data_IF_678620706456
#
_entry.id   IF_678620706456
#
_cell.length_a   1.000
_cell.length_b   1.000
_cell.length_c   1.000
_cell.angle_alpha   90.00
_cell.angle_beta   90.00
_cell.angle_gamma   90.00
#
_symmetry.space_group_name_H-M   'P 1'
#
loop_
_entity.id
_entity.type
_entity.pdbx_description
1 polymer ?
#
# COMPACT_ATOMS: atom_id res chain seq x y z
N UNK A 1 5.55 -19.31 13.15
CA UNK A 1 5.97 -18.88 11.87
C UNK A 1 6.70 -17.81 12.07
N UNK A 2 7.63 -17.54 10.94
CA UNK A 2 8.24 -16.33 11.10
C UNK A 2 7.85 -15.47 10.39
N UNK A 3 7.55 -14.20 11.42
CA UNK A 3 6.92 -12.86 11.10
C UNK A 3 7.78 -12.19 9.90
N UNK A 4 9.18 -12.27 9.40
CA UNK A 4 9.95 -12.02 8.52
C UNK A 4 9.21 -12.62 6.75
N UNK A 5 9.15 -13.47 6.92
CA UNK A 5 8.73 -14.39 5.73
C UNK A 5 7.63 -13.10 5.23
N UNK A 6 6.57 -13.38 6.07
CA UNK A 6 5.16 -13.03 5.95
C UNK A 6 5.24 -11.37 5.38
N UNK A 7 6.12 -10.30 6.04
CA UNK A 7 6.50 -9.50 5.29
C UNK A 7 7.16 -9.18 3.96
N UNK A 8 8.37 -10.43 3.90
CA UNK A 8 8.39 -10.08 2.20
C UNK A 8 7.39 -10.75 1.38
N UNK A 9 6.75 -11.58 1.62
CA UNK A 9 5.53 -11.98 1.14
C UNK A 9 4.60 -11.02 0.73
N UNK A 10 4.20 -9.84 1.97
CA UNK A 10 3.84 -8.79 1.90
C UNK A 10 4.32 -7.89 0.79
N UNK A 11 5.60 -7.21 0.91
CA UNK A 11 6.26 -6.95 0.03
C UNK A 11 6.40 -7.34 -1.67
N UNK A 12 6.25 -8.51 -1.36
CA UNK A 12 6.29 -8.78 -3.06
C UNK A 12 5.08 -8.55 -3.54
N UNK A 13 3.69 -8.87 -2.65
CA UNK A 13 2.65 -8.71 -3.44
C UNK A 13 2.03 -7.19 -3.85
N UNK A 14 3.05 -6.27 -2.76
CA UNK A 14 2.94 -4.93 -3.27
C UNK A 14 3.83 -4.43 -4.25
N UNK A 15 4.61 -4.77 -4.73
CA UNK A 15 5.33 -4.61 -6.21
C UNK A 15 4.56 -5.26 -6.90
N UNK A 16 4.07 -6.17 -7.00
CA UNK A 16 3.27 -6.39 -8.26
C UNK A 16 1.97 -5.65 -8.08
N UNK A 17 1.47 -5.15 -7.17
CA UNK A 17 -0.13 -4.10 -7.10
C UNK A 17 0.92 -2.87 -8.06
N UNK A 18 2.32 -2.49 -7.40
CA UNK A 18 3.02 -1.36 -7.92
C UNK A 18 3.15 -1.42 -9.58
N UNK A 19 2.93 -2.74 -10.10
CA UNK A 19 3.30 -2.70 -11.20
C UNK A 19 2.41 -2.58 -12.60
N UNK A 20 0.62 -3.12 -11.78
CA UNK A 20 -0.33 -3.02 -12.12
C UNK A 20 -0.77 -1.43 -12.38
N UNK A 21 -0.89 -1.23 -10.99
CA UNK A 21 -1.57 0.24 -11.09
C UNK A 21 -0.02 1.43 -11.68
N UNK A 22 1.31 1.12 -12.10
CA UNK A 22 2.08 2.00 -12.94
C UNK A 22 1.67 1.65 -14.70
N UNK A 23 1.00 0.32 -14.69
CA UNK A 23 0.64 0.24 -16.09
C UNK A 23 -0.97 0.97 -16.67
N UNK A 24 -1.62 0.48 -15.90
CA UNK A 24 -2.53 1.83 -15.74
C UNK A 24 -2.53 2.78 -15.98
N UNK A 25 -1.45 3.62 -14.68
CA UNK A 25 -1.47 5.07 -14.96
C UNK A 25 -0.48 5.25 -16.24
N UNK A 26 0.11 4.18 -16.89
CA UNK A 26 0.55 4.28 -18.48
C UNK A 26 -0.24 4.68 -19.12
N UNK A 27 -1.46 4.12 -19.15
CA UNK A 27 -2.55 3.76 -19.84
C UNK A 27 -3.57 4.85 -20.16
N UNK A 28 -3.35 5.65 -21.05
CA UNK A 28 -4.07 7.13 -20.49
C UNK A 28 -5.03 7.41 -21.88
N UNK A 29 -4.98 6.41 -23.17
CA UNK A 29 -5.59 6.33 -24.29
C UNK A 29 -7.14 5.58 -23.65
N UNK A 30 -8.07 6.55 -24.25
CA UNK A 30 -9.75 6.23 -23.79
C UNK A 30 -10.08 4.81 -25.14
N UNK A 31 -10.89 3.52 -24.54
CA UNK A 31 -10.84 2.57 -25.49
C UNK A 31 -12.06 2.07 -25.73
N UNK A 32 -13.08 2.89 -25.15
CA UNK A 32 -14.49 2.19 -24.97
C UNK A 32 -15.74 3.04 -25.64
N UNK A 33 -14.70 3.66 -26.32
CA UNK A 33 -15.23 4.29 -27.53
C UNK A 33 -15.89 6.43 -27.63
N UNK A 34 -16.85 6.56 -28.38
CA UNK A 34 -16.99 8.13 -28.22
C UNK A 34 -17.42 8.78 -26.59
N UNK A 35 -17.67 8.20 -26.62
CA UNK A 35 -18.47 8.85 -24.85
C UNK A 35 -17.38 8.72 -24.04
N UNK A 36 -16.54 7.76 -23.59
CA UNK A 36 -15.08 7.90 -22.45
C UNK A 36 -14.43 8.76 -23.24
N UNK A 37 -13.92 9.30 -24.46
CA UNK A 37 -13.40 10.00 -25.08
C UNK A 37 -14.12 11.61 -24.96
N UNK A 38 -15.24 12.06 -25.34
CA UNK A 38 -15.42 13.15 -24.60
C UNK A 38 -15.43 13.75 -23.27
N UNK A 39 -15.46 12.57 -22.37
CA UNK A 39 -15.07 12.65 -20.85
C UNK A 39 -13.67 13.45 -20.86
N UNK A 40 -12.91 12.50 -21.65
CA UNK A 40 -11.00 12.86 -21.02
C UNK A 40 -10.84 14.42 -22.33
N UNK A 41 -11.56 14.41 -23.06
CA UNK A 41 -11.41 15.45 -23.75
C UNK A 41 -12.13 16.75 -22.68
N UNK A 42 -12.84 16.93 -22.00
CA UNK A 42 -13.38 17.67 -21.06
C UNK A 42 -12.34 18.11 -20.09
N UNK A 43 -12.00 17.16 -19.49
CA UNK A 43 -11.14 17.08 -18.11
C UNK A 43 -9.96 17.55 -18.68
N UNK A 44 -9.17 17.75 -19.92
CA UNK A 44 -8.19 18.62 -20.54
C UNK A 44 -8.40 19.77 -20.75
N UNK A 45 -10.08 20.57 -21.15
CA UNK A 45 -10.30 21.19 -22.22
C UNK A 45 -10.30 22.16 -20.41
N UNK A 46 -10.75 22.07 -20.12
CA UNK A 46 -10.95 23.01 -19.01
C UNK A 46 -9.75 23.47 -17.81
N UNK A 47 -9.28 24.62 -18.05
CA UNK A 47 -7.86 25.04 -17.68
C UNK A 47 -8.42 25.92 -16.31
N UNK A 48 -7.59 25.98 -14.75
CA UNK A 48 -7.95 26.75 -13.76
C UNK A 48 -6.84 27.33 -13.56
N UNK A 49 -6.79 28.69 -13.23
CA UNK A 49 -6.00 29.01 -11.80
C UNK A 49 -6.03 28.03 -10.28
N UNK A 50 -4.84 27.81 -9.68
CA UNK A 50 -5.24 27.22 -8.44
C UNK A 50 -3.53 27.39 -7.97
N UNK A 51 -3.74 28.46 -6.97
CA UNK A 51 -2.18 28.97 -6.21
C UNK A 51 -1.39 28.97 -7.48
N UNK A 52 -1.87 29.62 -8.38
CA UNK A 52 -0.74 30.88 -9.20
C UNK A 52 -0.28 29.97 -10.42
N UNK A 53 -0.81 28.26 -10.33
CA UNK A 53 -0.79 27.80 -11.11
C UNK A 53 -1.54 26.86 -12.11
N UNK A 54 -1.71 27.30 -13.49
CA UNK A 54 -2.91 26.77 -14.21
C UNK A 54 -2.72 25.14 -14.94
N UNK A 55 -3.90 24.69 -14.28
CA UNK A 55 -4.03 23.14 -14.31
C UNK A 55 -5.35 23.05 -15.20
N UNK A 56 -5.09 21.53 -15.64
CA UNK A 56 -6.75 20.87 -15.91
C UNK A 56 -7.03 20.18 -14.87
N UNK A 57 -8.42 19.54 -14.76
CA UNK A 57 -8.80 18.18 -14.08
C UNK A 57 -7.92 16.98 -14.26
N UNK A 58 -7.51 17.06 -15.65
CA UNK A 58 -6.94 15.63 -16.30
C UNK A 58 -5.63 15.79 -15.78
N UNK A 59 -4.74 17.07 -15.50
CA UNK A 59 -3.58 17.26 -14.98
C UNK A 59 -3.15 17.13 -13.20
N UNK A 60 -4.64 16.83 -12.68
CA UNK A 60 -4.73 16.43 -11.08
C UNK A 60 -4.86 15.13 -11.00
N UNK A 61 -5.69 14.71 -11.92
CA UNK A 61 -5.86 13.32 -12.00
C UNK A 61 -4.86 11.96 -12.24
N UNK A 62 -3.94 13.05 -12.90
CA UNK A 62 -2.73 12.58 -13.54
C UNK A 62 -1.43 12.52 -12.25
N UNK A 63 -1.07 13.70 -11.69
CA UNK A 63 -0.65 13.90 -10.81
C UNK A 63 -0.48 12.92 -9.60
N UNK A 64 -2.05 12.64 -8.97
CA UNK A 64 -2.87 11.65 -8.43
C UNK A 64 -1.77 10.59 -8.74
N UNK A 65 -2.34 10.03 -9.77
CA UNK A 65 -1.47 8.23 -10.16
C UNK A 65 -0.14 8.24 -10.11
N UNK A 66 0.44 9.43 -10.47
CA UNK A 66 2.11 9.48 -10.42
C UNK A 66 2.52 9.71 -8.75
N UNK A 67 1.62 10.53 -8.00
CA UNK A 67 2.42 10.33 -6.67
C UNK A 67 1.93 9.00 -5.89
N UNK A 68 0.96 8.44 -6.29
CA UNK A 68 0.32 7.09 -5.41
C UNK A 68 1.10 6.01 -6.04
N UNK A 69 1.71 5.87 -7.15
CA UNK A 69 2.62 5.04 -8.05
C UNK A 69 4.15 5.50 -6.86
N UNK A 70 4.73 6.67 -6.78
CA UNK A 70 5.94 6.61 -5.94
C UNK A 70 5.56 6.30 -4.43
N UNK A 71 4.47 6.33 -3.62
CA UNK A 71 4.16 5.91 -2.37
C UNK A 71 4.11 4.90 -2.73
N UNK A 72 3.73 3.49 -3.39
CA UNK A 72 3.27 2.46 -3.48
C UNK A 72 4.88 1.65 -3.36
N UNK A 73 5.67 2.74 -4.37
CA UNK A 73 6.59 2.46 -4.02
C UNK A 73 7.94 1.84 -3.21
N UNK A 74 7.52 2.99 -2.57
CA UNK A 74 7.98 3.38 -1.07
C UNK A 74 7.53 2.22 0.05
N UNK A 75 6.24 1.70 -0.26
CA UNK A 75 5.52 0.64 0.86
C UNK A 75 6.55 -0.62 0.39
N UNK A 76 6.91 -0.80 -0.70
CA UNK A 76 7.44 -2.05 -1.35
C UNK A 76 9.22 -2.22 -0.81
N UNK A 77 9.49 -0.99 -0.37
CA UNK A 77 10.64 -0.72 0.17
C UNK A 77 10.72 -0.70 1.60
N UNK A 78 9.59 -0.17 2.23
CA UNK A 78 9.55 -0.53 3.59
C UNK A 78 9.09 -1.52 4.07
N UNK A 79 8.12 -2.42 3.82
CA UNK A 79 7.94 -3.78 4.05
C UNK A 79 9.09 -4.85 3.58
N UNK A 80 10.00 -4.47 3.02
CA UNK A 80 10.75 -5.35 2.51
C UNK A 80 12.31 -5.01 3.93
N UNK A 81 12.36 -3.44 4.44
CA UNK A 81 13.32 -3.05 5.21
C UNK A 81 12.86 -3.74 6.71
N UNK A 82 11.17 -3.29 6.94
CA UNK A 82 10.55 -4.36 8.41
C UNK A 82 10.81 -5.39 8.55
N UNK A 83 10.45 -6.01 6.86
CA UNK A 83 11.15 -7.72 7.59
C UNK A 83 12.50 -7.90 8.01
N UNK A 84 13.68 -6.92 7.74
CA UNK A 84 14.95 -7.15 8.16
C UNK A 84 14.78 -6.78 8.91
N UNK A 85 14.09 -6.09 9.80
CA UNK A 85 13.97 -5.26 11.30
C UNK A 85 13.32 -6.05 12.01
N UNK A 86 12.30 -6.97 11.54
CA UNK A 86 11.49 -7.77 12.44
C UNK A 86 12.35 -8.88 13.56
N UNK A 87 13.37 -9.07 12.35
CA UNK A 87 14.18 -10.44 12.71
C UNK A 87 15.25 -9.66 13.30
N UNK A 88 15.51 -8.72 13.42
CA UNK A 88 16.68 -8.50 14.40
C UNK A 88 15.87 -7.70 15.65
N UNK A 89 15.09 -6.84 15.88
CA UNK A 89 14.43 -5.99 16.66
C UNK A 89 12.37 -5.91 16.42
N UNK A 90 12.29 -7.47 17.18
CA UNK A 90 10.75 -7.72 16.83
C UNK A 90 10.13 -6.53 17.94
N UNK A 91 10.53 -6.54 18.72
CA UNK A 91 9.44 -5.38 19.74
C UNK A 91 9.42 -3.65 19.16
N UNK A 92 10.75 -3.12 18.55
CA UNK A 92 10.34 -2.04 17.52
C UNK A 92 9.69 -2.07 16.53
N UNK A 93 9.36 -3.18 15.69
CA UNK A 93 8.98 -3.75 14.85
C UNK A 93 7.65 -3.89 14.35
N UNK A 94 6.83 -4.51 15.53
CA UNK A 94 5.60 -4.62 15.81
C UNK A 94 5.05 -3.51 15.57
N UNK A 95 5.15 -2.24 16.42
CA UNK A 95 4.18 -0.95 16.40
C UNK A 95 4.02 -0.90 14.74
N UNK A 96 5.03 -0.51 14.04
CA UNK A 96 5.05 -0.43 12.49
C UNK A 96 4.22 -1.44 11.83
N UNK A 97 4.18 -2.58 11.64
CA UNK A 97 3.41 -3.54 11.46
C UNK A 97 2.14 -3.76 11.48
N UNK A 98 1.70 -3.27 12.70
CA UNK A 98 0.03 -2.93 13.09
C UNK A 98 -0.18 -1.58 12.56
N UNK A 99 0.60 -0.66 12.35
CA UNK A 99 0.24 0.93 11.85
C UNK A 99 0.33 0.59 10.19
N UNK A 100 1.19 -0.20 9.69
CA UNK A 100 0.49 -0.42 7.89
C UNK A 100 -0.27 -1.12 7.95
N UNK A 101 -0.59 -2.39 8.85
CA UNK A 101 -1.62 -3.21 8.76
C UNK A 101 -3.00 -2.33 8.86
N UNK A 102 -3.23 -1.52 9.82
CA UNK A 102 -4.46 -0.72 10.31
C UNK A 102 -4.83 0.03 8.29
N UNK A 103 -3.37 0.67 8.09
CA UNK A 103 -3.93 1.48 6.74
C UNK A 103 -4.10 0.59 5.78
N UNK A 104 -3.64 -0.74 5.95
CA UNK A 104 -4.08 -1.27 4.63
C UNK A 104 -5.55 -1.70 4.67
N UNK A 105 -6.08 -2.00 6.06
CA UNK A 105 -7.21 -2.62 5.84
C UNK A 105 -8.34 -1.07 5.40
N UNK A 106 -7.80 -0.26 5.56
CA UNK A 106 -9.00 1.17 4.99
C UNK A 106 -8.36 1.09 3.33
N UNK A 107 -6.93 0.88 2.98
CA UNK A 107 -6.76 0.29 1.34
C UNK A 107 -7.56 -0.52 1.00
N UNK A 108 -7.91 -1.49 1.80
CA UNK A 108 -8.87 -2.55 1.45
C UNK A 108 -9.74 -2.17 0.65
N UNK A 109 -10.71 -1.02 2.06
CA UNK A 109 -12.05 -0.81 1.44
C UNK A 109 -12.51 0.02 0.58
N UNK A 110 -11.04 1.21 0.49
CA UNK A 110 -11.40 1.80 -1.11
C UNK A 110 -11.33 1.23 -2.04
N UNK A 111 -9.90 -0.23 -1.39
CA UNK A 111 -9.82 -1.17 -3.20
C UNK A 111 -11.56 -1.36 -3.42
N UNK A 112 -12.27 -2.21 -2.83
CA UNK A 112 -13.54 -2.66 -2.94
C UNK A 112 -14.45 -1.28 -3.92
N UNK A 113 -14.37 -0.33 -2.77
CA UNK A 113 -15.97 0.60 -3.37
C UNK A 113 -15.77 1.61 -4.54
N UNK A 114 -14.72 1.99 -4.38
CA UNK A 114 -14.10 3.37 -5.50
C UNK A 114 -13.51 2.54 -6.90
N UNK A 115 -13.11 1.53 -6.94
CA UNK A 115 -12.22 0.90 -7.81
C UNK A 115 -12.82 -0.36 -8.35
N UNK A 116 -11.94 -1.49 -8.42
CA UNK A 116 -12.26 -2.87 -9.01
C UNK A 116 -12.23 -3.57 -8.02
N UNK A 117 -12.10 -5.45 -8.55
CA UNK A 117 -11.95 -6.24 -7.69
C UNK A 117 -10.42 -6.25 -6.95
N UNK A 118 -9.99 -6.30 -8.38
CA UNK A 118 -8.34 -7.00 -8.36
C UNK A 118 -7.49 -5.73 -7.37
N UNK A 119 -7.48 -4.67 -7.20
CA UNK A 119 -6.70 -3.96 -5.92
C UNK A 119 -7.32 -4.28 -4.82
N UNK A 120 -8.89 -4.45 -4.48
CA UNK A 120 -8.92 -5.20 -3.17
C UNK A 120 -8.69 -6.55 -2.75
N UNK A 121 -8.44 -7.17 -3.70
CA UNK A 121 -8.22 -9.00 -3.82
C UNK A 121 -6.69 -8.75 -3.43
N UNK A 122 -5.35 -8.11 -3.72
CA UNK A 122 -4.58 -7.55 -3.82
C UNK A 122 -3.93 -7.26 -2.59
N UNK A 123 -4.98 -6.18 -1.82
CA UNK A 123 -4.84 -5.25 -0.54
C UNK A 123 -4.94 -6.29 0.52
N UNK A 124 -5.82 -7.26 0.02
CA UNK A 124 -5.91 -8.07 1.43
C UNK A 124 -5.65 -9.20 1.61
N UNK A 125 -5.09 -9.90 0.27
CA UNK A 125 -3.69 -10.93 0.63
C UNK A 125 -2.88 -10.01 1.57
N UNK A 126 -2.15 -8.69 1.54
CA UNK A 126 -0.90 -7.79 1.55
C UNK A 126 -1.59 -7.75 2.99
N UNK A 127 -2.94 -7.34 3.13
CA UNK A 127 -3.48 -7.38 4.72
C UNK A 127 -3.48 -8.50 5.85
N UNK A 128 -3.86 -9.49 5.38
CA UNK A 128 -3.81 -10.97 5.60
C UNK A 128 -1.94 -11.66 6.06
N UNK A 129 -1.08 -10.16 5.04
CA UNK A 129 0.01 -11.43 5.52
C UNK A 129 0.81 -10.17 6.30
N UNK A 130 0.15 -9.32 6.66
CA UNK A 130 0.65 -8.00 8.16
C UNK A 130 -0.09 -8.44 9.10
N UNK A 131 -1.58 -9.27 9.06
CA UNK A 131 -1.79 -9.39 9.99
C UNK A 131 -1.32 -10.68 10.92
N UNK A 132 -0.89 -11.77 9.74
CA UNK A 132 -0.04 -13.26 10.44
C UNK A 132 1.15 -12.65 11.15
N UNK A 133 1.92 -11.77 10.35
CA UNK A 133 3.23 -11.01 11.08
C UNK A 133 3.22 -10.49 12.24
N UNK A 134 2.05 -9.41 12.43
CA UNK A 134 1.71 -8.74 13.61
C UNK A 134 1.19 -10.08 14.87
N UNK A 135 0.44 -11.11 14.77
CA UNK A 135 0.10 -11.91 15.67
C UNK A 135 1.80 -12.78 16.11
N UNK A 136 2.81 -12.88 14.60
CA UNK A 136 3.80 -13.71 15.27
C UNK A 136 4.90 -12.71 15.79
N UNK A 137 4.87 -11.46 15.81
CA UNK A 137 5.32 -10.67 16.63
C UNK A 137 5.37 -10.64 18.27
N UNK A 138 3.94 -10.14 18.18
CA UNK A 138 3.64 -10.57 19.42
C UNK A 138 3.23 -12.13 20.38
N UNK A 139 3.71 -12.59 19.90
CA UNK A 139 3.86 -13.93 20.02
C UNK A 139 5.74 -13.96 21.01
N UNK A 140 6.38 -13.76 20.24
CA UNK A 140 8.00 -13.15 20.48
C UNK A 140 8.28 -11.96 21.83
N UNK A 141 7.59 -11.41 21.83
CA UNK A 141 7.52 -10.15 22.80
C UNK A 141 6.63 -10.91 23.95
N UNK A 142 5.95 -11.24 23.86
CA UNK A 142 5.21 -11.91 25.23
C UNK A 142 6.11 -13.13 25.69
N UNK A 143 6.85 -13.74 24.63
CA UNK A 143 7.77 -14.94 25.24
C UNK A 143 9.28 -14.26 26.02
N UNK A 144 9.08 -12.69 25.68
CA UNK A 144 10.31 -11.85 25.88
C UNK A 144 10.35 -11.58 27.19
N UNK A 145 9.21 -11.04 27.70
CA UNK A 145 8.44 -10.50 28.95
C UNK A 145 8.39 -11.85 29.62
N UNK A 146 7.62 -12.89 29.38
CA UNK A 146 7.83 -13.79 30.61
C UNK A 146 9.16 -14.15 30.80
N UNK A 147 10.31 -14.48 30.15
CA UNK A 147 11.67 -14.54 30.26
C UNK A 147 12.10 -13.63 31.19
N UNK A 148 12.00 -12.66 30.89
CA UNK A 148 12.86 -11.27 31.68
C UNK A 148 12.15 -11.21 33.24
N UNK A 149 10.83 -11.75 33.44
CA UNK A 149 10.40 -11.88 34.73
C UNK A 149 11.04 -13.47 35.62
N UNK A 150 11.61 -14.51 34.54
CA UNK A 150 12.08 -15.14 35.39
C UNK A 150 13.62 -14.99 35.70
N UNK A 151 14.42 -14.02 35.22
CA UNK A 151 15.20 -14.10 35.52
C UNK A 151 16.04 -13.18 36.52
N UNK A 152 14.48 -12.35 36.76
CA UNK A 152 15.07 -11.25 37.85
C UNK A 152 13.98 -11.83 39.51
N UNK A 153 13.80 -12.69 39.33
CA UNK A 153 13.33 -13.39 40.23
C UNK A 153 14.34 -14.87 41.01
#
# INVERSE_FOLDING_TARGET
MKPWIWLRIAAALQAFGVVGHNVETLSTKPTHGPAEQAVFDAMRAFRFDLMGATRSTWDFYRGYQFSTTVTFVLLVTLLWMLSGMSRRAPEEAKPLVVALLIAQVFSVIIGFEFFFAAPGVVGALIALCLGIAAFGLYRVDKAMLTNRQRVSA
#
